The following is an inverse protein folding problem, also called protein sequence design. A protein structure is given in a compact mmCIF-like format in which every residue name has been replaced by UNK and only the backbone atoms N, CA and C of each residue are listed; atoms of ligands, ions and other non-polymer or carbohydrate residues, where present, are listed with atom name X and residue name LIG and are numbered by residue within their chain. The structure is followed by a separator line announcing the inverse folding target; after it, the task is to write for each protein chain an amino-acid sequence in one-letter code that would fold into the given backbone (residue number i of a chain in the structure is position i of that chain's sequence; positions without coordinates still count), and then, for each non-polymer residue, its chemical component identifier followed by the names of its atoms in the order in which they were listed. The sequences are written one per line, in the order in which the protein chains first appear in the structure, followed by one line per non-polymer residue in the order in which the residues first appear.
data_IF_939524566925
#
_entry.id   IF_939524566925
#
_cell.length_a   1.000
_cell.length_b   1.000
_cell.length_c   1.000
_cell.angle_alpha   90.00
_cell.angle_beta   90.00
_cell.angle_gamma   90.00
#
_symmetry.space_group_name_H-M   'P 1'
#
loop_
_entity.id
_entity.type
_entity.pdbx_description
1 polymer ?
#
# COMPACT_ATOMS: atom_id res chain seq x y z
N UNK A 1 -14.60 27.01 24.19
CA UNK A 1 -15.14 25.62 24.56
C UNK A 1 -16.69 24.98 23.55
N UNK A 2 -17.14 26.32 23.38
CA UNK A 2 -18.83 26.03 22.89
C UNK A 2 -18.53 25.75 21.28
N UNK A 3 -17.43 26.00 20.97
CA UNK A 3 -17.39 25.55 19.46
C UNK A 3 -16.94 24.09 19.11
N UNK A 4 -16.33 23.28 20.68
CA UNK A 4 -15.61 22.10 20.78
C UNK A 4 -16.24 21.22 21.15
N UNK A 5 -17.96 21.41 21.45
CA UNK A 5 -18.88 21.00 21.94
C UNK A 5 -20.08 20.79 20.90
N UNK A 6 -19.89 21.57 19.47
CA UNK A 6 -21.09 21.84 18.79
C UNK A 6 -21.38 20.36 18.15
N UNK A 7 -22.27 20.57 17.40
CA UNK A 7 -22.64 19.43 17.01
C UNK A 7 -22.96 17.66 17.91
N UNK A 8 -22.38 17.79 19.31
CA UNK A 8 -22.34 16.30 19.93
C UNK A 8 -23.74 15.90 20.09
N UNK A 9 -24.43 14.78 20.12
CA UNK A 9 -25.57 14.14 20.86
C UNK A 9 -25.45 13.73 22.22
N UNK A 10 -26.53 13.97 22.71
CA UNK A 10 -26.91 13.65 24.29
C UNK A 10 -27.88 12.98 23.88
N UNK A 11 -28.14 11.74 25.00
CA UNK A 11 -29.43 10.56 24.79
C UNK A 11 -30.30 10.96 26.19
N UNK A 12 -31.32 11.01 26.84
CA UNK A 12 -31.44 11.33 28.09
C UNK A 12 -33.01 10.59 27.99
N UNK A 13 -33.36 10.20 29.52
CA UNK A 13 -34.58 9.84 29.57
C UNK A 13 -35.81 11.08 29.83
N UNK A 14 -37.26 10.68 29.22
CA UNK A 14 -37.95 11.56 28.84
C UNK A 14 -38.95 11.72 30.31
N UNK A 15 -38.17 12.52 31.29
CA UNK A 15 -39.03 12.65 32.61
C UNK A 15 -40.33 13.17 32.41
N UNK A 16 -40.82 13.93 31.16
CA UNK A 16 -42.55 14.51 31.19
C UNK A 16 -42.49 14.01 30.20
N UNK A 17 -43.91 13.62 29.68
CA UNK A 17 -44.98 13.43 29.19
C UNK A 17 -45.26 14.40 28.09
N UNK A 18 -44.58 14.33 26.60
CA UNK A 18 -44.68 14.89 25.56
C UNK A 18 -46.08 15.56 25.02
N UNK A 19 -46.95 14.20 24.91
CA UNK A 19 -48.36 14.73 24.87
C UNK A 19 -48.96 15.32 25.76
N UNK A 20 -50.11 16.02 25.63
CA UNK A 20 -51.20 16.72 25.90
C UNK A 20 -52.43 15.80 26.58
N UNK A 21 -51.85 14.87 27.44
CA UNK A 21 -53.18 13.66 27.88
C UNK A 21 -52.82 13.90 29.19
N UNK A 22 -53.98 13.83 29.43
CA UNK A 22 -54.63 13.53 31.28
C UNK A 22 -54.11 12.40 32.06
N UNK A 23 -53.43 12.79 32.93
CA UNK A 23 -52.80 11.48 33.80
C UNK A 23 -53.70 10.96 35.00
N UNK A 24 -53.26 9.75 35.60
CA UNK A 24 -54.37 9.12 36.91
C UNK A 24 -54.89 10.30 37.49
N UNK A 25 -53.74 11.06 37.32
CA UNK A 25 -54.16 11.96 39.00
C UNK A 25 -55.26 13.25 37.95
N UNK A 26 -55.55 12.98 37.00
CA UNK A 26 -56.67 14.14 36.15
C UNK A 26 -55.93 15.35 35.79
N UNK A 27 -54.64 15.78 35.55
CA UNK A 27 -53.28 16.95 35.58
C UNK A 27 -52.94 16.20 34.16
N UNK A 28 -52.34 17.17 33.25
CA UNK A 28 -51.54 17.14 31.98
C UNK A 28 -50.22 17.39 33.02
N UNK A 29 -48.92 17.26 31.88
CA UNK A 29 -47.96 17.35 32.09
C UNK A 29 -47.36 19.35 32.43
N UNK A 30 -48.19 19.83 31.72
CA UNK A 30 -47.90 21.40 31.68
C UNK A 30 -48.78 21.43 32.86
N UNK A 31 -50.01 21.57 33.53
CA UNK A 31 -50.95 21.66 34.63
C UNK A 31 -50.06 21.28 35.79
N UNK A 32 -49.00 20.14 35.67
CA UNK A 32 -47.86 19.84 36.85
C UNK A 32 -47.12 20.56 36.84
N UNK A 33 -46.66 21.61 36.14
CA UNK A 33 -45.47 21.97 35.93
C UNK A 33 -45.86 23.85 36.11
N UNK A 34 -46.84 24.06 35.96
CA UNK A 34 -47.12 25.60 36.55
C UNK A 34 -47.54 25.31 37.85
N UNK A 35 -47.94 23.86 38.76
CA UNK A 35 -48.33 23.56 40.06
C UNK A 35 -47.16 23.95 41.00
N UNK A 36 -46.43 23.13 40.05
CA UNK A 36 -45.19 22.76 41.16
C UNK A 36 -44.14 24.45 41.28
N UNK A 37 -43.87 25.13 39.93
CA UNK A 37 -43.21 26.37 39.93
C UNK A 37 -44.01 27.05 41.24
N UNK A 38 -45.64 27.55 41.30
CA UNK A 38 -45.83 27.95 41.62
C UNK A 38 -46.33 27.90 43.76
N UNK A 39 -45.40 26.31 43.74
CA UNK A 39 -45.33 26.12 45.03
C UNK A 39 -43.76 26.44 45.54
N UNK A 40 -42.48 26.38 44.75
CA UNK A 40 -41.63 26.50 45.17
C UNK A 40 -41.51 27.92 44.97
N UNK A 41 -41.38 28.75 44.30
CA UNK A 41 -41.42 30.04 44.41
C UNK A 41 -40.02 30.81 43.88
N UNK A 42 -39.38 29.85 43.00
CA UNK A 42 -38.15 30.23 42.17
C UNK A 42 -37.78 29.57 41.24
N UNK A 43 -37.09 30.44 40.42
CA UNK A 43 -37.23 30.11 38.85
C UNK A 43 -36.61 28.37 38.65
N UNK A 44 -37.48 28.17 37.82
CA UNK A 44 -37.01 26.52 37.59
C UNK A 44 -35.42 26.19 37.14
N UNK A 45 -35.14 27.53 36.34
CA UNK A 45 -33.03 26.63 36.15
C UNK A 45 -32.32 27.06 37.10
N UNK A 46 -32.40 27.82 38.51
CA UNK A 46 -31.83 27.72 39.78
C UNK A 46 -32.08 26.42 40.20
N UNK A 47 -33.31 25.88 40.19
CA UNK A 47 -33.77 24.71 41.26
C UNK A 47 -33.32 23.59 40.77
N UNK A 48 -31.89 23.02 41.06
CA UNK A 48 -31.32 21.88 41.07
C UNK A 48 -32.81 20.56 41.21
N UNK A 49 -32.63 19.30 40.51
CA UNK A 49 -33.44 17.99 40.59
C UNK A 49 -34.84 18.76 39.88
N UNK A 50 -35.45 19.79 39.32
CA UNK A 50 -36.41 20.44 38.57
C UNK A 50 -37.05 19.15 37.65
N UNK A 51 -35.98 18.65 36.70
CA UNK A 51 -36.50 17.62 36.00
C UNK A 51 -36.81 16.49 36.34
N UNK A 52 -36.57 15.84 37.02
CA UNK A 52 -36.91 14.72 37.91
C UNK A 52 -38.21 14.80 38.42
N UNK A 53 -38.72 15.73 39.14
CA UNK A 53 -39.52 16.26 39.92
C UNK A 53 -41.10 15.26 39.40
N UNK A 54 -41.17 14.82 37.95
CA UNK A 54 -42.24 14.28 37.74
C UNK A 54 -42.57 12.80 37.99
N UNK A 55 -40.82 12.10 37.96
CA UNK A 55 -40.52 10.78 38.79
C UNK A 55 -40.52 10.59 40.31
N UNK A 56 -40.49 11.17 41.18
CA UNK A 56 -41.14 11.31 42.48
C UNK A 56 -42.50 11.46 42.87
N UNK A 57 -43.14 12.05 41.64
CA UNK A 57 -44.58 12.42 42.04
C UNK A 57 -45.64 11.17 41.53
N UNK A 58 -44.80 10.23 40.53
CA UNK A 58 -45.47 9.11 40.44
C UNK A 58 -44.59 8.06 40.87
N UNK A 59 -44.03 8.35 40.92
CA UNK A 59 -43.39 6.97 42.66
C UNK A 59 -44.65 6.60 43.41
N UNK A 60 -44.64 8.02 44.14
CA UNK A 60 -45.60 8.01 44.91
C UNK A 60 -47.14 7.60 44.68
N UNK A 61 -47.47 7.82 43.18
CA UNK A 61 -49.09 7.52 42.94
C UNK A 61 -48.35 5.47 42.47
N UNK A 62 -47.43 5.09 42.15
CA UNK A 62 -47.15 3.83 42.11
C UNK A 62 -46.91 3.34 42.75
N UNK A 63 -46.71 3.63 44.51
CA UNK A 63 -47.05 3.31 45.85
C UNK A 63 -48.20 2.93 46.21
N UNK A 64 -49.25 4.23 45.40
CA UNK A 64 -50.38 3.93 45.88
C UNK A 64 -51.41 3.14 45.59
N UNK A 65 -50.93 2.84 44.17
CA UNK A 65 -51.86 1.89 43.35
C UNK A 65 -51.56 0.19 43.55
N UNK A 66 -50.51 0.38 43.98
CA UNK A 66 -49.82 -0.82 44.41
C UNK A 66 -50.04 -1.42 46.01
N UNK A 67 -50.34 -0.07 46.90
CA UNK A 67 -50.34 -0.62 48.15
C UNK A 67 -52.52 -0.89 47.81
N UNK A 68 -52.80 -0.32 46.96
CA UNK A 68 -54.54 -0.17 47.08
C UNK A 68 -54.89 -1.66 46.82
N UNK A 69 -54.00 -2.10 45.39
CA UNK A 69 -54.18 -3.93 44.70
C UNK A 69 -53.60 -4.69 45.68
N UNK A 70 -52.84 -4.82 46.46
CA UNK A 70 -51.94 -5.07 47.86
C UNK A 70 -53.10 -5.87 48.39
N UNK A 71 -53.85 -4.24 49.08
CA UNK A 71 -54.76 -4.60 49.74
C UNK A 71 -55.99 -5.80 49.54
N UNK A 72 -56.36 -5.37 48.48
CA UNK A 72 -57.38 -6.36 47.66
C UNK A 72 -56.97 -7.94 47.87
N UNK A 73 -55.59 -7.74 47.19
CA UNK A 73 -55.54 -9.28 47.47
C UNK A 73 -54.92 -9.86 48.89
N UNK A 74 -54.36 -9.51 49.96
CA UNK A 74 -54.02 -9.46 51.07
C UNK A 74 -55.56 -10.31 52.06
N UNK A 75 -56.72 -9.29 51.74
CA UNK A 75 -58.17 -9.82 52.07
C UNK A 75 -58.54 -11.24 51.99
N UNK A 76 -57.85 -11.73 50.57
CA UNK A 76 -58.39 -13.28 50.08
C UNK A 76 -57.73 -14.25 50.91
N UNK A 77 -56.55 -14.08 51.64
CA UNK A 77 -55.70 -14.55 52.54
C UNK A 77 -55.80 -14.29 54.09
N UNK A 78 -56.87 -13.51 54.52
CA UNK A 78 -57.03 -12.76 55.79
C UNK A 78 -55.73 -12.42 56.47
N UNK A 79 -55.05 -11.62 55.79
CA UNK A 79 -54.37 -10.55 56.14
C UNK A 79 -54.40 -9.14 55.88
N UNK A 80 -54.16 -8.43 56.87
CA UNK A 80 -53.93 -6.71 56.88
C UNK A 80 -52.51 -6.25 56.32
N UNK A 81 -52.90 -5.05 55.90
CA UNK A 81 -51.59 -4.10 55.37
C UNK A 81 -51.11 -3.84 56.89
N UNK A 82 -51.80 -3.59 57.87
CA UNK A 82 -51.72 -3.38 59.39
C UNK A 82 -51.16 -4.43 60.00
N UNK A 83 -51.04 -5.40 59.72
CA UNK A 83 -50.41 -6.69 60.19
C UNK A 83 -48.72 -7.03 60.00
N UNK A 84 -48.28 -5.62 59.30
CA UNK A 84 -47.05 -5.60 58.83
C UNK A 84 -46.00 -5.96 59.68
N UNK A 85 -44.57 -6.45 59.68
CA UNK A 85 -43.60 -7.30 60.56
C UNK A 85 -42.12 -7.22 59.44
N UNK A 86 -41.51 -6.77 59.92
CA UNK A 86 -40.28 -6.72 59.27
C UNK A 86 -39.46 -8.27 58.87
N UNK A 87 -39.91 -9.05 59.77
CA UNK A 87 -39.83 -10.35 59.47
C UNK A 87 -40.59 -11.11 58.45
N UNK A 88 -41.85 -11.01 58.33
CA UNK A 88 -42.77 -11.43 57.07
C UNK A 88 -42.33 -10.80 55.93
N UNK A 89 -41.80 -11.72 55.43
CA UNK A 89 -41.85 -12.02 53.64
C UNK A 89 -43.37 -12.19 53.25
N UNK A 90 -44.21 -12.70 53.62
CA UNK A 90 -45.67 -12.45 52.93
C UNK A 90 -46.21 -11.72 52.49
N UNK A 91 -45.74 -10.48 52.86
CA UNK A 91 -46.74 -8.95 52.99
C UNK A 91 -45.99 -8.36 51.80
N UNK A 92 -44.67 -8.39 51.95
CA UNK A 92 -43.80 -8.20 51.00
C UNK A 92 -43.84 -8.80 49.74
N UNK A 93 -43.66 -9.81 49.39
CA UNK A 93 -44.10 -10.80 48.21
C UNK A 93 -45.04 -10.50 47.76
N UNK A 94 -46.29 -9.83 48.42
CA UNK A 94 -47.66 -9.14 47.89
C UNK A 94 -47.03 -8.15 47.18
N UNK A 95 -46.74 -7.40 47.62
CA UNK A 95 -46.43 -5.68 47.47
C UNK A 95 -45.58 -5.62 46.39
N UNK A 96 -44.61 -6.65 46.11
CA UNK A 96 -43.90 -6.86 44.83
C UNK A 96 -44.38 -7.04 43.61
N UNK A 97 -44.99 -8.16 44.04
CA UNK A 97 -45.99 -8.73 42.82
C UNK A 97 -47.29 -7.38 42.52
N UNK A 98 -47.47 -6.75 43.57
CA UNK A 98 -48.70 -5.68 42.91
C UNK A 98 -47.86 -4.52 42.28
N UNK A 99 -46.72 -4.17 42.82
CA UNK A 99 -45.46 -3.08 41.88
C UNK A 99 -45.05 -3.67 40.45
N UNK A 100 -44.97 -5.20 40.87
CA UNK A 100 -44.17 -5.97 39.60
C UNK A 100 -45.48 -5.57 38.06
N UNK A 101 -46.57 -5.88 38.75
CA UNK A 101 -47.80 -6.08 37.42
C UNK A 101 -48.65 -4.34 37.48
N UNK A 102 -48.06 -3.30 38.26
CA UNK A 102 -48.68 -1.97 37.61
C UNK A 102 -48.02 -1.39 36.89
N UNK A 103 -49.12 -1.03 35.91
CA UNK A 103 -49.27 -0.11 34.69
C UNK A 103 -49.57 1.08 34.78
N UNK A 104 -49.67 2.38 34.53
CA UNK A 104 -50.68 3.66 34.27
C UNK A 104 -50.08 5.12 33.49
N UNK A 105 -50.71 5.37 33.37
CA UNK A 105 -50.11 6.88 32.72
C UNK A 105 -50.02 7.70 33.65
N UNK A 106 -48.53 8.42 34.16
CA UNK A 106 -48.20 9.11 35.13
C UNK A 106 -48.43 10.35 34.20
N UNK A 107 -47.69 11.76 35.12
CA UNK A 107 -46.71 12.99 34.58
C UNK A 107 -45.46 12.72 33.97
N UNK A 108 -44.73 11.97 33.80
CA UNK A 108 -43.80 11.21 33.60
C UNK A 108 -43.74 10.43 31.94
N UNK A 109 -44.90 10.00 31.69
CA UNK A 109 -45.38 9.44 30.53
C UNK A 109 -46.50 7.57 31.28
N UNK A 110 -46.48 6.79 30.04
CA UNK A 110 -46.51 5.60 30.88
C UNK A 110 -45.58 4.98 31.23
N UNK A 111 -45.90 4.37 32.57
CA UNK A 111 -45.12 4.09 33.94
C UNK A 111 -45.08 2.61 33.82
N UNK A 112 -44.18 1.75 33.60
CA UNK A 112 -44.07 -0.04 33.51
C UNK A 112 -42.52 -0.38 34.26
N UNK A 113 -42.46 -1.36 35.05
CA UNK A 113 -41.24 -1.62 35.77
C UNK A 113 -40.74 -3.34 35.06
N UNK A 114 -39.61 -3.55 34.82
CA UNK A 114 -38.84 -4.50 34.39
C UNK A 114 -38.64 -5.40 35.14
N UNK A 115 -38.66 -6.72 34.90
CA UNK A 115 -38.29 -7.46 36.02
C UNK A 115 -36.92 -7.41 36.81
N UNK A 116 -35.99 -6.50 36.60
CA UNK A 116 -35.12 -6.01 37.73
C UNK A 116 -35.11 -4.53 38.59
N UNK A 117 -36.79 -4.36 38.20
CA UNK A 117 -37.61 -3.18 39.12
C UNK A 117 -36.81 -1.64 38.66
N UNK A 118 -36.10 -1.63 37.19
CA UNK A 118 -36.32 -0.33 36.48
C UNK A 118 -37.20 -0.07 35.72
N UNK A 119 -37.33 1.22 35.73
CA UNK A 119 -38.76 1.69 34.96
C UNK A 119 -38.19 2.13 33.21
N UNK A 120 -39.10 1.54 32.70
CA UNK A 120 -39.27 1.16 31.15
C UNK A 120 -39.97 3.17 31.28
N UNK A 121 -39.17 3.96 30.03
CA UNK A 121 -39.28 4.78 29.43
C UNK A 121 -38.46 5.38 27.90
N UNK A 122 -39.12 6.06 27.32
CA UNK A 122 -38.12 6.53 26.36
C UNK A 122 -37.73 7.37 26.76
N UNK A 123 -36.56 6.83 25.82
CA UNK A 123 -34.97 7.84 25.43
C UNK A 123 -35.25 9.21 24.61
N UNK A 124 -35.04 10.30 24.78
CA UNK A 124 -35.01 11.30 24.68
C UNK A 124 -33.98 11.51 23.72
N UNK A 125 -33.54 11.67 22.27
CA UNK A 125 -32.56 12.17 21.59
C UNK A 125 -32.25 14.07 21.63
N UNK A 126 -31.22 14.56 21.90
CA UNK A 126 -30.66 15.97 21.64
C UNK A 126 -29.74 16.34 20.91
N UNK A 127 -29.48 16.90 19.58
CA UNK A 127 -28.55 17.86 19.50
C UNK A 127 -28.02 19.19 19.81
N UNK A 128 -27.06 19.13 20.31
CA UNK A 128 -26.38 20.71 20.37
C UNK A 128 -26.15 21.26 18.92
N UNK A 129 -27.05 22.54 18.31
CA UNK A 129 -26.82 23.16 17.11
C UNK A 129 -27.26 24.60 17.42
N UNK A 130 -25.89 25.87 17.41
CA UNK A 130 -25.56 27.15 17.35
C UNK A 130 -26.42 27.03 18.58
N UNK A 131 -25.16 26.59 20.12
CA UNK A 131 -25.20 26.90 21.69
C UNK A 131 -26.69 26.51 22.01
N UNK A 132 -27.67 25.57 21.22
CA UNK A 132 -29.17 25.44 21.92
C UNK A 132 -29.29 24.05 21.56
N UNK A 133 -29.70 23.46 23.11
CA UNK A 133 -30.08 21.76 22.78
C UNK A 133 -31.48 21.83 21.82
N UNK A 134 -31.40 21.03 20.85
CA UNK A 134 -32.72 20.68 20.33
C UNK A 134 -32.87 19.27 19.65
N UNK A 135 -34.13 18.82 20.04
CA UNK A 135 -34.60 17.42 20.18
C UNK A 135 -34.56 16.82 18.65
N UNK A 136 -34.04 15.75 18.80
CA UNK A 136 -33.89 15.07 17.20
C UNK A 136 -34.96 13.59 17.17
N UNK A 137 -35.01 13.07 18.48
CA UNK A 137 -36.29 11.62 17.97
C UNK A 137 -36.05 11.17 19.65
N UNK A 138 -37.17 10.23 19.54
CA UNK A 138 -37.84 9.44 20.35
C UNK A 138 -37.31 7.93 20.46
N UNK A 139 -36.49 7.43 21.23
CA UNK A 139 -36.59 6.08 20.59
C UNK A 139 -37.54 5.06 22.20
N UNK A 140 -38.32 3.90 21.75
CA UNK A 140 -39.11 3.70 22.44
C UNK A 140 -38.64 1.96 22.53
N UNK A 141 -37.47 1.87 23.86
CA UNK A 141 -37.17 0.62 24.49
C UNK A 141 -38.22 -0.77 24.27
N UNK A 142 -39.33 -0.70 24.44
CA UNK A 142 -40.48 -1.61 24.60
C UNK A 142 -40.96 -2.18 23.12
N UNK A 143 -41.24 -1.51 21.96
CA UNK A 143 -41.60 -1.31 20.40
C UNK A 143 -40.38 -1.36 19.58
N UNK A 144 -39.42 -1.13 19.98
CA UNK A 144 -38.19 -1.20 19.02
C UNK A 144 -38.40 -0.05 18.37
N UNK A 145 -38.94 1.16 18.63
CA UNK A 145 -39.58 2.49 17.73
C UNK A 145 -38.68 3.51 17.78
N UNK A 146 -37.48 3.71 16.77
CA UNK A 146 -37.65 4.85 16.57
C UNK A 146 -38.41 6.26 15.61
N UNK A 147 -38.64 6.64 16.31
CA UNK A 147 -39.05 8.47 15.65
C UNK A 147 -38.17 9.62 15.63
N UNK A 148 -38.02 9.69 14.70
CA UNK A 148 -37.10 10.88 13.98
C UNK A 148 -37.39 11.84 13.59
N UNK A 149 -37.02 13.29 13.94
CA UNK A 149 -37.95 14.39 13.44
C UNK A 149 -37.06 15.05 12.45
N UNK A 150 -35.86 14.50 11.57
CA UNK A 150 -35.34 14.75 10.63
C UNK A 150 -34.51 16.23 10.96
N UNK A 151 -34.61 16.89 11.68
CA UNK A 151 -33.72 17.92 12.09
C UNK A 151 -32.09 18.14 12.46
N UNK A 152 -31.73 16.62 12.65
CA UNK A 152 -30.28 17.12 12.92
C UNK A 152 -29.61 17.54 12.04
N UNK A 153 -28.24 17.96 12.27
CA UNK A 153 -27.39 19.13 11.28
C UNK A 153 -25.89 18.22 11.33
N UNK A 154 -25.51 18.18 10.18
CA UNK A 154 -24.14 17.55 10.47
C UNK A 154 -23.72 18.63 9.25
N UNK A 155 -22.08 18.56 9.56
CA UNK A 155 -21.24 19.22 8.86
C UNK A 155 -20.79 18.46 7.48
N UNK A 156 -21.68 18.94 6.29
CA UNK A 156 -21.33 18.67 5.10
C UNK A 156 -22.64 17.69 4.64
N UNK A 157 -23.48 17.60 5.09
CA UNK A 157 -24.93 17.18 5.11
C UNK A 157 -25.42 16.17 5.83
N UNK A 158 -23.98 14.92 5.99
CA UNK A 158 -24.25 13.83 6.43
C UNK A 158 -23.58 13.62 7.33
N UNK A 159 -23.85 12.41 8.45
CA UNK A 159 -23.13 11.98 9.41
C UNK A 159 -21.90 11.68 8.82
N UNK A 160 -20.98 11.89 10.10
CA UNK A 160 -19.31 11.39 9.69
C UNK A 160 -19.00 9.20 9.33
N UNK A 161 -18.70 9.32 8.56
CA UNK A 161 -18.07 7.79 8.42
C UNK A 161 -17.26 7.42 9.80
N UNK A 162 -17.36 6.00 9.99
CA UNK A 162 -16.30 5.56 11.23
C UNK A 162 -14.51 5.55 10.83
N UNK A 163 -14.46 5.26 9.57
CA UNK A 163 -13.31 5.27 9.07
C UNK A 163 -12.93 6.04 7.55
N UNK A 164 -11.83 6.30 7.36
CA UNK A 164 -11.31 7.04 6.27
C UNK A 164 -11.54 5.29 5.21
N UNK A 165 -12.11 6.20 3.89
CA UNK A 165 -11.98 5.44 2.72
C UNK A 165 -11.11 5.45 1.92
N UNK A 166 -10.24 4.34 1.96
CA UNK A 166 -8.80 4.34 1.20
C UNK A 166 -9.32 3.96 -0.10
N UNK A 167 -9.04 4.71 -1.27
CA UNK A 167 -9.16 4.72 -2.63
C UNK A 167 -7.35 4.51 -3.59
N UNK A 168 -7.34 3.23 -4.34
CA UNK A 168 -6.32 3.22 -4.64
C UNK A 168 -6.38 3.96 -5.79
N UNK A 169 -5.05 4.81 -6.61
CA UNK A 169 -5.65 5.46 -7.89
C UNK A 169 -3.49 4.81 -8.32
N UNK A 170 -3.71 4.43 -9.53
CA UNK A 170 -2.86 3.93 -10.64
C UNK A 170 -2.01 5.58 -10.80
N UNK A 171 -0.91 5.71 -11.03
CA UNK A 171 -0.19 6.79 -11.32
C UNK A 171 0.55 6.44 -12.78
N UNK A 172 0.35 6.92 -14.01
CA UNK A 172 0.85 6.87 -14.98
C UNK A 172 1.68 7.89 -15.92
N UNK A 173 2.57 7.54 -16.89
CA UNK A 173 2.95 8.64 -17.51
C UNK A 173 2.35 9.26 -18.26
N UNK A 174 2.90 10.61 -18.21
CA UNK A 174 2.33 11.82 -18.84
C UNK A 174 2.33 11.49 -19.97
N UNK A 175 1.38 11.49 -20.77
CA UNK A 175 1.22 11.41 -22.34
C UNK A 175 1.75 12.43 -23.41
N UNK A 176 1.78 13.79 -22.39
CA UNK A 176 2.81 14.74 -23.42
C UNK A 176 4.23 14.17 -23.51
N UNK A 177 4.85 13.68 -22.04
CA UNK A 177 6.32 13.05 -22.34
C UNK A 177 6.17 11.87 -23.11
N UNK A 178 5.24 10.55 -23.15
CA UNK A 178 5.42 9.68 -23.83
C UNK A 178 5.19 10.08 -25.54
N UNK A 179 4.42 10.52 -25.93
CA UNK A 179 4.00 11.19 -27.44
C UNK A 179 5.44 11.73 -27.69
N UNK A 180 6.42 13.02 -27.07
CA UNK A 180 7.84 13.69 -27.30
C UNK A 180 8.60 12.43 -27.35
N UNK A 181 9.15 11.74 -26.76
CA UNK A 181 10.16 10.67 -26.75
C UNK A 181 9.86 9.67 -28.11
N UNK A 182 8.51 9.34 -28.22
CA UNK A 182 8.24 8.23 -29.11
C UNK A 182 8.35 8.70 -30.48
N UNK A 183 8.01 10.20 -30.64
CA UNK A 183 8.47 11.07 -31.65
C UNK A 183 9.90 11.09 -31.81
N UNK A 184 10.46 11.10 -30.94
CA UNK A 184 11.75 11.53 -31.23
C UNK A 184 12.86 9.96 -31.59
N UNK A 185 12.10 8.82 -30.84
CA UNK A 185 12.66 7.68 -31.24
C UNK A 185 12.64 7.06 -32.89
N UNK A 186 11.14 7.34 -33.15
CA UNK A 186 10.59 7.10 -34.45
C UNK A 186 11.40 8.08 -35.27
N UNK A 187 12.01 9.17 -35.76
CA UNK A 187 12.93 9.65 -36.01
C UNK A 187 14.61 9.08 -36.67
N UNK A 188 14.93 8.67 -34.93
CA UNK A 188 15.94 7.85 -34.97
C UNK A 188 16.04 6.07 -35.67
N UNK A 189 14.51 5.53 -35.54
CA UNK A 189 14.93 4.49 -36.23
C UNK A 189 15.13 4.74 -37.70
N UNK A 190 14.32 5.76 -37.97
CA UNK A 190 14.30 5.88 -39.67
C UNK A 190 15.53 6.58 -40.22
N UNK A 191 16.21 7.16 -38.87
CA UNK A 191 17.61 7.56 -39.62
C UNK A 191 18.47 6.61 -39.53
N UNK A 192 18.46 5.43 -39.02
CA UNK A 192 18.92 4.51 -38.70
C UNK A 192 19.35 3.70 -39.98
N UNK A 193 17.74 3.20 -40.44
CA UNK A 193 17.28 2.70 -41.45
C UNK A 193 18.14 3.40 -42.91
N UNK A 194 18.24 4.23 -43.03
CA UNK A 194 18.82 4.98 -43.94
C UNK A 194 19.76 5.30 -44.19
N UNK A 195 21.00 5.02 -42.84
CA UNK A 195 22.33 4.76 -42.55
C UNK A 195 22.61 3.37 -43.12
N UNK A 196 21.68 2.27 -42.87
CA UNK A 196 21.76 1.07 -42.85
C UNK A 196 21.91 1.03 -44.32
N UNK A 197 20.69 1.26 -45.09
CA UNK A 197 20.46 0.88 -46.50
C UNK A 197 21.99 1.66 -47.12
N UNK A 198 22.24 3.37 -46.96
CA UNK A 198 23.29 3.90 -47.56
C UNK A 198 24.69 2.88 -47.43
N UNK A 199 25.13 2.15 -46.27
CA UNK A 199 26.20 1.60 -46.11
C UNK A 199 25.96 -0.24 -47.05
N UNK A 200 24.72 -0.86 -46.98
CA UNK A 200 24.90 -1.86 -48.07
C UNK A 200 24.98 -1.59 -49.59
N UNK A 201 24.31 -0.17 -50.02
CA UNK A 201 23.93 0.30 -51.29
C UNK A 201 25.47 1.03 -51.35
N UNK A 202 26.51 1.57 -50.93
CA UNK A 202 28.12 1.88 -51.29
C UNK A 202 28.70 1.15 -50.93
N UNK A 203 28.38 -0.51 -50.54
CA UNK A 203 29.49 -1.04 -49.84
C UNK A 203 30.99 -1.57 -50.83
N UNK A 204 30.56 -0.82 -52.46
CA UNK A 204 31.57 -1.04 -53.16
C UNK A 204 32.77 -0.33 -53.07
N UNK A 205 32.75 0.65 -52.36
CA UNK A 205 33.56 1.96 -52.77
C UNK A 205 34.30 1.49 -51.80
N UNK A 206 35.55 1.66 -51.63
CA UNK A 206 36.80 1.34 -51.10
C UNK A 206 36.92 1.72 -49.62
N UNK A 207 36.51 3.11 -49.36
CA UNK A 207 36.74 3.96 -47.99
C UNK A 207 35.63 2.67 -47.20
N UNK A 208 34.41 2.89 -47.74
CA UNK A 208 32.78 1.75 -46.88
C UNK A 208 34.02 0.44 -46.24
N UNK A 209 34.46 -0.78 -47.59
CA UNK A 209 35.03 -1.34 -47.42
C UNK A 209 35.94 -1.89 -45.95
N UNK A 210 37.25 -0.59 -45.96
CA UNK A 210 38.00 -0.45 -45.37
C UNK A 210 37.66 -0.11 -43.51
N UNK A 211 36.31 0.39 -43.47
CA UNK A 211 35.66 0.59 -42.56
C UNK A 211 34.84 -0.52 -41.63
N UNK A 212 34.97 -1.36 -42.15
CA UNK A 212 34.96 -2.90 -42.03
C UNK A 212 32.66 -2.85 -41.60
N UNK A 213 32.10 -2.62 -42.70
CA UNK A 213 30.80 -2.31 -42.91
C UNK A 213 29.59 -3.55 -42.48
N UNK A 214 29.78 -4.67 -42.43
CA UNK A 214 29.43 -5.77 -41.73
C UNK A 214 29.52 -5.38 -39.78
N UNK A 215 30.80 -4.82 -39.76
CA UNK A 215 30.06 -4.08 -37.87
C UNK A 215 29.60 -3.14 -37.91
N UNK A 216 29.48 -2.08 -39.04
CA UNK A 216 28.71 -0.81 -38.86
C UNK A 216 27.28 -1.21 -38.83
N UNK A 217 27.00 -2.17 -39.77
CA UNK A 217 25.75 -2.64 -40.16
C UNK A 217 24.80 -3.10 -38.77
N UNK A 218 25.76 -4.29 -37.94
CA UNK A 218 25.56 -4.98 -37.00
C UNK A 218 25.30 -3.52 -35.46
N UNK A 219 26.00 -2.68 -35.86
CA UNK A 219 25.59 -1.39 -34.50
C UNK A 219 24.73 -0.70 -35.15
N UNK A 220 24.12 -0.25 -36.41
CA UNK A 220 23.20 0.10 -36.40
C UNK A 220 21.54 -0.56 -36.75
N UNK A 221 21.72 -1.82 -36.77
CA UNK A 221 20.57 -3.29 -36.32
C UNK A 221 20.19 -3.15 -34.38
N UNK A 222 21.64 -2.38 -33.99
CA UNK A 222 21.85 -2.85 -32.59
C UNK A 222 20.82 -1.39 -32.51
N UNK A 223 21.33 -0.17 -32.75
CA UNK A 223 20.35 1.22 -31.93
C UNK A 223 19.18 1.38 -32.89
N UNK A 224 18.42 0.41 -33.38
CA UNK A 224 17.08 -0.14 -34.27
C UNK A 224 16.33 -0.41 -33.29
N UNK A 225 16.52 -1.81 -32.67
CA UNK A 225 16.18 -2.14 -31.65
C UNK A 225 16.34 -1.63 -30.11
N UNK A 226 17.27 -0.60 -30.17
CA UNK A 226 17.72 -0.08 -28.40
C UNK A 226 16.43 1.35 -28.43
N UNK A 227 16.24 1.70 -29.65
CA UNK A 227 15.35 2.88 -30.03
C UNK A 227 13.98 2.16 -29.62
N UNK A 228 13.61 0.72 -30.63
CA UNK A 228 12.35 0.29 -30.68
C UNK A 228 12.14 -0.25 -29.00
N UNK A 229 12.81 0.11 -28.03
CA UNK A 229 12.25 -0.55 -26.90
C UNK A 229 11.59 0.51 -26.10
N UNK A 230 11.83 2.23 -26.65
CA UNK A 230 11.35 3.44 -25.81
C UNK A 230 9.72 2.87 -25.92
N UNK A 231 8.79 2.07 -26.76
CA UNK A 231 7.53 1.90 -26.93
C UNK A 231 7.13 1.46 -26.12
N UNK A 232 7.76 -0.09 -25.43
CA UNK A 232 7.20 -1.09 -24.75
C UNK A 232 7.26 -0.26 -23.09
N UNK A 233 8.50 0.22 -22.94
CA UNK A 233 8.56 1.00 -21.98
C UNK A 233 8.02 2.52 -21.78
N UNK A 234 7.22 3.10 -22.68
CA UNK A 234 6.09 3.99 -21.97
C UNK A 234 4.41 3.50 -22.18
N UNK A 235 4.32 1.92 -22.40
CA UNK A 235 3.08 1.46 -22.50
C UNK A 235 2.63 1.25 -20.83
N UNK A 236 2.43 1.83 -20.27
CA UNK A 236 1.44 1.51 -18.85
C UNK A 236 0.39 0.91 -19.01
N UNK A 237 -0.30 0.57 -17.59
CA UNK A 237 -1.57 0.20 -17.62
C UNK A 237 -2.77 1.02 -17.67
N UNK A 238 -2.60 2.28 -18.44
CA UNK A 238 -3.62 3.44 -18.96
C UNK A 238 -3.83 2.66 -20.96
N UNK A 239 -3.14 1.97 -21.18
CA UNK A 239 -2.99 1.78 -22.85
C UNK A 239 -3.04 -0.03 -22.36
N UNK A 240 -2.76 -0.73 -21.84
CA UNK A 240 -2.31 -2.16 -21.74
C UNK A 240 -3.55 -2.54 -20.42
N UNK A 241 -4.26 -3.46 -20.77
CA UNK A 241 -4.85 -4.46 -19.44
C UNK A 241 -3.62 -5.23 -18.86
N UNK A 242 -3.87 -5.97 -17.74
CA UNK A 242 -3.13 -6.65 -16.93
C UNK A 242 -2.81 -7.73 -17.09
N UNK A 243 -3.40 -8.48 -18.40
CA UNK A 243 -2.95 -9.95 -18.97
C UNK A 243 -2.28 -9.49 -20.36
N UNK A 244 -1.98 -8.44 -20.50
CA UNK A 244 -1.11 -8.15 -21.68
C UNK A 244 0.37 -7.64 -21.09
N UNK A 245 0.17 -7.16 -19.91
CA UNK A 245 1.19 -6.42 -19.24
C UNK A 245 2.69 -7.26 -19.14
N UNK A 246 2.53 -8.94 -18.76
CA UNK A 246 3.72 -9.93 -18.62
C UNK A 246 4.38 -9.75 -19.97
N UNK A 247 3.76 -9.49 -21.47
CA UNK A 247 4.20 -9.83 -22.50
C UNK A 247 5.03 -8.39 -22.96
N UNK A 248 4.22 -7.25 -22.48
CA UNK A 248 5.16 -5.62 -22.72
C UNK A 248 6.32 -6.50 -21.52
N UNK A 249 6.13 -6.28 -20.46
CA UNK A 249 7.72 -6.16 -19.66
C UNK A 249 8.68 -7.40 -20.58
N UNK A 250 8.75 -7.99 -20.88
CA UNK A 250 9.13 -9.60 -21.95
C UNK A 250 10.45 -8.68 -22.81
N UNK A 251 9.36 -8.26 -23.87
CA UNK A 251 9.70 -6.82 -24.84
C UNK A 251 10.36 -6.06 -24.27
N UNK A 252 10.21 -5.33 -23.36
CA UNK A 252 11.21 -4.75 -22.55
C UNK A 252 12.81 -5.56 -22.67
N UNK A 253 12.67 -6.05 -21.66
CA UNK A 253 13.83 -6.78 -21.65
C UNK A 253 14.74 -7.30 -23.32
N UNK A 254 13.82 -7.73 -23.87
CA UNK A 254 14.74 -8.45 -24.89
C UNK A 254 15.27 -7.48 -26.04
N UNK A 255 14.36 -6.06 -26.26
CA UNK A 255 14.87 -5.47 -26.93
C UNK A 255 16.06 -4.15 -26.79
N UNK A 256 16.01 -3.94 -25.11
CA UNK A 256 17.15 -3.15 -24.72
C UNK A 256 18.40 -4.08 -24.56
N UNK A 257 18.11 -5.70 -24.19
CA UNK A 257 19.36 -6.29 -24.02
C UNK A 257 19.90 -6.83 -25.11
N UNK A 258 19.04 -7.18 -26.37
CA UNK A 258 19.54 -7.78 -27.99
C UNK A 258 20.44 -6.55 -28.07
N UNK A 259 19.36 -4.81 -28.29
CA UNK A 259 20.20 -3.74 -28.95
C UNK A 259 21.18 -3.44 -28.29
N UNK A 260 21.11 -3.61 -27.21
CA UNK A 260 22.78 -2.56 -26.38
C UNK A 260 24.07 -3.91 -27.17
N UNK A 261 23.39 -4.95 -26.65
CA UNK A 261 24.54 -6.27 -26.69
C UNK A 261 25.51 -5.97 -28.47
N UNK A 262 24.23 -6.08 -29.22
CA UNK A 262 24.50 -6.25 -30.61
C UNK A 262 25.66 -4.76 -31.42
N UNK A 263 24.68 -3.08 -30.60
CA UNK A 263 25.18 -2.01 -30.82
C UNK A 263 27.15 -2.05 -29.96
N UNK A 264 26.96 -2.03 -28.76
CA UNK A 264 28.49 -2.12 -27.79
C UNK A 264 29.27 -3.22 -28.21
N UNK A 265 29.04 -4.37 -28.72
CA UNK A 265 29.63 -5.53 -28.94
C UNK A 265 30.02 -5.40 -30.38
N UNK A 266 29.78 -4.70 -31.22
CA UNK A 266 30.23 -4.74 -32.67
C UNK A 266 31.19 -3.36 -32.96
N UNK A 267 31.10 -2.40 -31.76
CA UNK A 267 31.98 -1.48 -31.65
C UNK A 267 33.19 -1.71 -30.72
N UNK A 268 33.38 -3.05 -29.85
CA UNK A 268 34.25 -3.24 -28.66
C UNK A 268 35.14 -4.30 -29.69
N UNK A 269 34.82 -4.60 -30.91
CA UNK A 269 35.38 -6.00 -31.91
C UNK A 269 35.89 -4.90 -32.81
N UNK A 270 35.43 -4.26 -33.43
CA UNK A 270 35.90 -2.54 -34.34
C UNK A 270 37.50 -2.15 -33.43
N UNK A 271 37.13 -1.97 -32.13
CA UNK A 271 37.80 -1.15 -31.76
C UNK A 271 39.66 -2.57 -31.24
N UNK A 272 39.05 -3.63 -30.70
CA UNK A 272 39.48 -4.51 -30.33
C UNK A 272 40.54 -5.77 -31.93
N UNK A 273 39.57 -5.40 -33.06
CA UNK A 273 40.70 -6.06 -33.79
C UNK A 273 41.86 -5.00 -34.28
N UNK A 274 41.77 -3.47 -34.50
CA UNK A 274 42.98 -2.48 -34.54
C UNK A 274 43.84 -2.66 -33.76
N UNK A 275 43.47 -2.41 -32.41
CA UNK A 275 44.32 -3.26 -31.27
C UNK A 275 45.27 -3.95 -31.37
N UNK A 276 44.73 -5.46 -31.93
CA UNK A 276 45.49 -6.34 -32.33
C UNK A 276 46.41 -6.37 -33.76
N UNK A 277 45.78 -5.58 -34.31
CA UNK A 277 46.83 -5.05 -36.07
C UNK A 277 48.07 -4.62 -35.57
N UNK A 278 47.77 -3.74 -34.64
CA UNK A 278 48.93 -2.22 -34.24
C UNK A 278 50.10 -3.41 -33.29
N UNK A 279 49.71 -4.49 -32.14
CA UNK A 279 50.51 -4.94 -31.27
C UNK A 279 51.32 -5.91 -32.53
N UNK A 280 50.45 -6.77 -32.92
CA UNK A 280 50.86 -7.57 -34.00
C UNK A 280 51.63 -6.80 -35.15
N UNK A 281 52.12 -5.96 -35.53
CA UNK A 281 52.62 -5.27 -36.40
C UNK A 281 54.04 -4.64 -35.20
N UNK A 282 54.15 -4.11 -34.36
CA UNK A 282 55.47 -3.91 -33.05
C UNK A 282 55.82 -5.33 -32.69
N UNK A 283 55.54 -6.27 -32.36
CA UNK A 283 56.00 -7.62 -31.92
C UNK A 283 56.53 -8.26 -33.51
N UNK A 284 56.44 -7.78 -34.84
CA UNK A 284 56.82 -8.18 -35.96
C UNK A 284 58.13 -7.37 -36.16
N UNK A 285 57.52 -6.41 -35.81
CA UNK A 285 58.98 -4.90 -36.10
C UNK A 285 60.17 -5.45 -34.98
N UNK A 286 60.15 -6.03 -33.68
CA UNK A 286 60.93 -6.04 -32.68
C UNK A 286 61.50 -7.75 -32.52
N UNK A 287 60.84 -8.35 -33.42
CA UNK A 287 60.90 -9.71 -34.09
C UNK A 287 62.22 -9.45 -34.69
N UNK A 288 61.69 -8.59 -35.97
CA UNK A 288 63.11 -8.40 -36.88
C UNK A 288 64.45 -7.68 -36.39
N UNK A 289 64.38 -6.64 -35.76
CA UNK A 289 65.52 -6.02 -34.89
C UNK A 289 66.61 -7.02 -34.11
N UNK A 290 65.53 -8.21 -33.58
CA UNK A 290 66.38 -8.96 -32.52
C UNK A 290 66.23 -10.01 -33.91
N UNK A 291 66.24 -10.61 -35.06
CA UNK A 291 67.11 -11.44 -35.85
C UNK A 291 67.92 -10.81 -36.44
N UNK A 292 68.36 -9.27 -36.66
CA UNK A 292 69.04 -8.79 -37.71
C UNK A 292 70.39 -8.50 -36.34
N UNK A 293 69.97 -8.49 -35.25
CA UNK A 293 70.95 -8.55 -33.84
C UNK A 293 71.97 -9.84 -33.98
N UNK A 294 71.09 -10.60 -34.53
CA UNK A 294 71.43 -11.76 -34.34
C UNK A 294 72.27 -12.53 -35.27
N UNK A 295 72.03 -11.72 -36.57
CA UNK A 295 72.45 -12.00 -37.85
C UNK A 295 73.74 -11.13 -37.78
N UNK A 296 73.99 -10.00 -37.56
CA UNK A 296 75.22 -9.30 -37.21
C UNK A 296 75.83 -9.65 -35.88
N UNK A 297 76.12 -9.63 -34.98
CA UNK A 297 76.64 -9.67 -33.67
C UNK A 297 78.11 -9.38 -33.25
N UNK A 298 78.92 -8.45 -34.89
CA UNK A 298 80.40 -8.13 -34.05
C UNK A 298 80.55 -6.60 -34.51
N UNK A 299 79.44 -5.66 -35.08
CA UNK A 299 78.78 -4.39 -35.51
C UNK A 299 79.15 -3.50 -33.99
N UNK A 300 79.00 -4.02 -32.81
CA UNK A 300 79.19 -3.18 -31.69
C UNK A 300 80.87 -3.24 -30.85
N UNK A 301 81.61 -3.22 -31.11
CA UNK A 301 82.74 -3.24 -30.87
C UNK A 301 83.10 -1.35 -30.70
N UNK A 302 83.02 -1.15 -28.83
CA UNK A 302 83.17 0.58 -28.61
C UNK A 302 82.45 0.70 -27.57
N UNK A 303 82.92 0.87 -25.94
CA UNK A 303 82.77 1.48 -24.79
C UNK A 303 81.62 1.27 -24.03
N UNK A 304 82.09 0.39 -22.96
CA UNK A 304 81.00 0.61 -21.91
C UNK A 304 81.48 1.69 -21.09
N UNK A 305 80.75 2.68 -19.73
CA UNK A 305 80.69 1.93 -18.98
C UNK A 305 79.37 1.56 -18.14
N UNK A 306 79.43 0.26 -17.52
CA UNK A 306 78.87 0.33 -16.13
C UNK A 306 77.28 0.92 -15.77
N UNK A 307 76.49 0.19 -15.44
CA UNK A 307 75.45 0.44 -14.55
C UNK A 307 74.72 -0.89 -13.81
N UNK A 308 74.55 -1.33 -12.81
CA UNK A 308 74.27 -2.69 -11.94
C UNK A 308 72.58 -3.07 -12.29
N UNK A 309 71.98 -4.52 -11.78
CA UNK A 309 71.21 -5.08 -11.70
C UNK A 309 70.48 -5.30 -12.66
N UNK A 310 69.47 -6.49 -13.14
CA UNK A 310 69.49 -7.76 -11.99
C UNK A 310 68.80 -8.68 -12.83
N UNK A 311 69.23 -10.17 -12.64
CA UNK A 311 68.37 -11.14 -12.89
C UNK A 311 67.50 -11.18 -12.90
N UNK A 312 66.31 -12.17 -13.67
CA UNK A 312 66.56 -13.54 -14.22
C UNK A 312 65.36 -13.38 -15.20
N UNK A 313 65.49 -14.90 -16.26
CA UNK A 313 64.00 -15.30 -16.44
C UNK A 313 63.83 -15.68 -17.73
N UNK A 314 65.04 -16.44 -18.17
CA UNK A 314 64.73 -17.13 -19.89
C UNK A 314 63.31 -18.47 -19.43
N UNK A 315 62.61 -18.07 -20.42
CA UNK A 315 62.13 -19.65 -20.67
C UNK A 315 62.18 -19.97 -22.31
N UNK A 316 62.70 -21.05 -22.46
CA UNK A 316 62.76 -21.56 -23.96
C UNK A 316 61.16 -22.01 -24.65
N UNK A 317 61.89 -22.39 -25.95
CA UNK A 317 60.25 -22.27 -26.45
C UNK A 317 60.02 -23.70 -26.75
N UNK A 318 58.52 -24.50 -26.64
CA UNK A 318 58.23 -25.46 -27.21
C UNK A 318 57.00 -25.49 -28.49
N UNK A 319 56.74 -25.43 -29.57
CA UNK A 319 55.83 -26.21 -29.92
C UNK A 319 55.76 -27.87 -30.45
N UNK A 320 54.62 -27.69 -30.30
CA UNK A 320 54.34 -28.26 -31.71
C UNK A 320 53.24 -27.80 -32.62
N UNK A 321 52.59 -28.10 -33.73
CA UNK A 321 52.43 -27.83 -34.62
C UNK A 321 50.89 -28.92 -34.63
N UNK A 322 49.40 -28.33 -35.12
CA UNK A 322 48.58 -28.64 -35.57
C UNK A 322 46.84 -28.30 -35.10
N UNK A 323 46.94 -27.54 -37.04
CA UNK A 323 45.92 -26.79 -37.10
C UNK A 323 44.36 -27.50 -36.88
N UNK A 324 43.62 -26.57 -36.22
CA UNK A 324 42.12 -26.33 -35.97
C UNK A 324 42.01 -25.21 -35.44
N UNK A 325 40.95 -23.80 -35.57
CA UNK A 325 40.94 -23.00 -35.88
C UNK A 325 39.62 -22.88 -34.96
N UNK A 326 39.62 -23.09 -33.96
CA UNK A 326 38.42 -23.34 -32.68
C UNK A 326 38.26 -21.83 -32.03
N UNK A 327 37.27 -20.82 -32.53
CA UNK A 327 37.24 -19.75 -31.82
C UNK A 327 36.73 -19.94 -30.47
N UNK A 328 37.60 -20.06 -29.78
CA UNK A 328 37.75 -20.13 -28.10
C UNK A 328 37.56 -18.56 -27.86
N UNK A 329 36.47 -18.12 -27.37
CA UNK A 329 36.50 -16.20 -26.75
C UNK A 329 37.20 -16.63 -25.85
N UNK A 330 38.27 -15.75 -25.36
CA UNK A 330 39.29 -15.93 -24.62
C UNK A 330 38.42 -15.24 -23.22
N UNK A 331 38.01 -16.27 -22.13
CA UNK A 331 37.63 -15.19 -20.82
C UNK A 331 37.85 -13.87 -20.32
N UNK A 332 37.12 -13.43 -20.40
CA UNK A 332 37.35 -11.67 -20.02
C UNK A 332 36.37 -11.71 -18.95
N UNK A 333 36.40 -12.74 -18.51
CA UNK A 333 34.87 -12.21 -17.19
C UNK A 333 35.41 -13.11 -15.61
N UNK A 334 36.70 -12.56 -15.59
CA UNK A 334 37.47 -12.90 -14.35
C UNK A 334 38.19 -11.63 -13.68
N UNK A 335 38.53 -10.69 -14.59
CA UNK A 335 39.38 -9.30 -13.57
C UNK A 335 38.19 -7.83 -13.78
N UNK A 336 37.25 -8.09 -14.00
CA UNK A 336 36.12 -7.04 -13.92
C UNK A 336 35.61 -7.31 -12.15
N UNK A 337 36.13 -6.77 -11.31
CA UNK A 337 35.99 -6.60 -10.22
C UNK A 337 33.87 -6.10 -10.37
N UNK A 338 33.07 -7.05 -9.89
CA UNK A 338 31.35 -6.58 -9.04
C UNK A 338 31.65 -5.09 -9.38
N UNK A 339 30.88 -4.79 -10.42
CA UNK A 339 30.08 -3.52 -10.36
C UNK A 339 28.35 -4.29 -9.91
N UNK A 340 28.46 -4.61 -8.86
CA UNK A 340 26.83 -4.78 -8.60
C UNK A 340 25.91 -4.16 -9.05
N UNK A 341 24.84 -4.20 -10.11
CA UNK A 341 23.48 -3.55 -9.95
C UNK A 341 22.94 -4.90 -8.95
N UNK A 342 22.94 -3.88 -7.94
CA UNK A 342 21.87 -4.21 -6.39
C UNK A 342 20.14 -4.21 -7.30
N UNK A 343 19.24 -4.97 -8.00
CA UNK A 343 18.56 -5.40 -8.51
C UNK A 343 18.41 -6.55 -7.31
N UNK A 344 18.14 -6.15 -6.19
CA UNK A 344 17.31 -7.47 -5.51
C UNK A 344 16.41 -8.44 -5.71
N UNK A 345 16.78 -9.56 -5.98
CA UNK A 345 16.02 -10.81 -6.54
C UNK A 345 16.97 -12.06 -5.75
N UNK A 346 16.47 -12.08 -4.40
CA UNK A 346 16.99 -13.19 -3.60
C UNK A 346 16.52 -14.31 -4.03
N UNK A 347 17.36 -15.86 -5.05
CA UNK A 347 16.93 -16.73 -5.15
C UNK A 347 17.40 -17.88 -4.22
N UNK A 348 16.79 -18.60 -3.60
CA UNK A 348 17.60 -19.40 -1.98
C UNK A 348 18.59 -20.60 -3.13
N UNK A 349 19.63 -20.64 -2.58
CA UNK A 349 20.46 -21.63 -3.19
C UNK A 349 20.37 -23.05 -2.23
N UNK A 350 19.93 -23.56 -2.59
CA UNK A 350 19.70 -25.00 -1.99
C UNK A 350 21.21 -26.34 -2.51
N UNK A 351 21.70 -25.81 -1.30
CA UNK A 351 22.69 -27.10 -1.65
C UNK A 351 23.13 -28.67 -1.52
N UNK A 352 23.30 -29.26 -2.75
CA UNK A 352 22.91 -30.84 -2.96
C UNK A 352 24.29 -31.67 -3.42
N UNK A 353 24.86 -31.95 -3.00
CA UNK A 353 25.73 -32.82 -3.30
C UNK A 353 25.32 -34.06 -4.20
N UNK A 354 25.91 -34.00 -5.53
CA UNK A 354 26.06 -35.56 -6.35
C UNK A 354 27.22 -35.30 -7.09
N UNK A 355 27.62 -36.43 -6.86
CA UNK A 355 29.33 -36.44 -7.87
C UNK A 355 29.30 -37.54 -8.77
N UNK A 356 30.57 -37.50 -9.68
CA UNK A 356 30.80 -38.58 -10.90
C UNK A 356 30.18 -37.95 -12.50
N UNK A 357 31.03 -38.30 -13.12
CA UNK A 357 32.37 -37.63 -13.54
C UNK A 357 32.48 -37.52 -14.96
N UNK A 358 33.82 -36.98 -15.28
CA UNK A 358 34.03 -36.50 -16.60
C UNK A 358 34.11 -37.14 -17.97
N UNK A 359 33.22 -35.98 -18.69
CA UNK A 359 33.17 -36.47 -20.21
C UNK A 359 32.10 -35.45 -20.92
N UNK A 360 32.93 -34.30 -21.73
CA UNK A 360 31.86 -33.85 -22.44
C UNK A 360 30.70 -33.14 -22.36
N UNK A 361 30.79 -31.79 -21.86
CA UNK A 361 29.66 -30.45 -21.55
C UNK A 361 29.46 -29.79 -22.78
N UNK A 362 28.18 -30.64 -23.72
CA UNK A 362 27.67 -29.65 -24.62
C UNK A 362 26.94 -28.42 -23.62
N UNK A 363 27.51 -27.02 -23.86
CA UNK A 363 26.38 -25.94 -23.71
C UNK A 363 25.57 -25.28 -24.87
N UNK A 364 24.36 -26.03 -24.31
CA UNK A 364 23.16 -25.31 -25.11
C UNK A 364 23.06 -24.60 -24.88
N UNK A 365 23.22 -23.16 -25.51
CA UNK A 365 22.90 -22.04 -25.22
C UNK A 365 21.10 -22.05 -25.80
N UNK A 366 20.68 -22.82 -24.50
CA UNK A 366 18.89 -22.82 -24.51
C UNK A 366 18.31 -21.68 -24.32
N UNK A 367 17.37 -20.89 -24.83
CA UNK A 367 17.01 -20.04 -24.13
C UNK A 367 15.54 -20.73 -23.96
N UNK A 368 15.64 -21.25 -22.80
CA UNK A 368 14.10 -22.08 -22.93
C UNK A 368 12.57 -21.43 -22.85
N UNK A 369 12.14 -21.94 -24.06
CA UNK A 369 10.43 -21.67 -23.72
C UNK A 369 10.07 -22.42 -22.40
N UNK A 370 9.60 -21.50 -22.13
CA UNK A 370 8.32 -22.12 -20.53
C UNK A 370 6.78 -22.20 -21.01
N UNK A 371 5.88 -23.68 -21.58
CA UNK A 371 4.74 -23.04 -22.07
C UNK A 371 4.04 -22.99 -21.15
N UNK A 372 2.75 -22.38 -21.04
CA UNK A 372 1.96 -22.26 -19.96
C UNK A 372 1.19 -23.31 -19.37
N UNK A 373 1.26 -23.40 -18.13
CA UNK A 373 0.48 -24.37 -17.14
C UNK A 373 0.99 -24.74 -15.74
N UNK A 374 1.00 -23.82 -14.58
CA UNK A 374 0.54 -24.19 -13.22
C UNK A 374 0.30 -22.74 -12.65
N UNK A 375 -0.57 -23.16 -11.78
CA UNK A 375 -0.97 -21.57 -11.16
C UNK A 375 -0.15 -21.94 -9.33
N UNK A 376 0.99 -20.69 -9.52
CA UNK A 376 1.13 -20.51 -8.19
C UNK A 376 1.26 -18.79 -7.92
N UNK A 377 0.39 -18.24 -7.23
CA UNK A 377 0.20 -16.82 -6.84
C UNK A 377 1.03 -16.00 -6.06
N UNK A 378 1.58 -15.08 -6.23
CA UNK A 378 2.60 -14.21 -5.90
C UNK A 378 1.42 -13.01 -5.34
N UNK A 379 1.49 -12.87 -3.95
CA UNK A 379 0.79 -11.87 -3.62
C UNK A 379 1.66 -10.40 -3.72
N UNK A 380 1.04 -9.31 -3.69
CA UNK A 380 1.59 -7.76 -3.34
C UNK A 380 2.22 -8.01 -2.00
N UNK A 381 3.38 -7.44 -2.21
CA UNK A 381 4.43 -7.03 -1.12
C UNK A 381 3.54 -5.26 -0.75
N UNK A 382 2.73 -5.51 0.64
CA UNK A 382 2.74 -4.33 1.46
C UNK A 382 4.02 -3.96 2.16
N UNK A 383 4.00 -2.64 2.72
CA UNK A 383 4.94 -1.99 3.37
C UNK A 383 4.32 -1.50 4.47
N UNK A 384 5.05 -2.09 5.57
CA UNK A 384 5.10 -1.74 7.28
C UNK A 384 6.15 -1.41 7.60
N UNK A 385 6.38 0.01 8.30
CA UNK A 385 7.70 1.12 8.89
C UNK A 385 8.20 0.00 9.83
N UNK A 386 8.99 0.17 10.49
CA UNK A 386 9.69 1.67 11.18
C UNK A 386 11.09 1.49 11.17
N UNK A 387 11.28 2.92 11.43
CA UNK A 387 11.92 4.06 12.32
C UNK A 387 13.50 3.55 12.36
N UNK A 388 14.59 4.43 12.02
CA UNK A 388 15.38 4.73 12.89
C UNK A 388 16.71 4.20 12.21
N UNK A 389 17.41 5.70 11.34
CA UNK A 389 18.82 6.45 11.46
C UNK A 389 19.23 7.53 10.62
N UNK A 390 19.80 8.59 11.76
CA UNK A 390 20.49 9.70 11.86
C UNK A 390 21.26 9.90 9.98
N UNK A 391 20.90 10.47 9.49
CA UNK A 391 22.34 10.69 8.62
C UNK A 391 22.87 12.39 9.01
N UNK A 392 24.31 12.40 9.65
CA UNK A 392 25.14 13.07 9.80
C UNK A 392 25.55 13.78 8.51
N UNK A 393 25.80 15.12 7.67
CA UNK A 393 26.11 15.70 6.83
C UNK A 393 27.32 15.87 7.24
N UNK A 394 29.00 15.56 7.05
CA UNK A 394 29.97 16.48 7.40
C UNK A 394 30.75 16.91 5.97
N UNK A 395 30.52 18.17 6.23
CA UNK A 395 31.21 18.97 5.07
C UNK A 395 32.55 19.01 5.51
N UNK A 396 33.66 18.63 4.61
CA UNK A 396 35.55 18.81 4.68
C UNK A 396 35.90 20.06 3.70
N UNK A 397 35.95 21.09 4.37
CA UNK A 397 36.68 21.81 3.83
C UNK A 397 38.40 21.65 3.22
#
# INVERSE_FOLDING_TARGET
MAEAVEGHVTTEIVMLNPENTRSISNMTSQEFIEKLQKRLGKNPEETGGFQEAPLAYDAIWALALALNKTSQELVKKGLRLEDFNYNNKNITDEIYRALNSSAFEGVSGHVVFDASGSRMAWTLIEQLQGGVYKKIGYYDSTKDNLSWYNNDKWIGGSPPADYTKVITTFRFLSQKLFISVSVLASLGIVLAVVCLAFNIYNGHVRYIQNSQPYLNNMTAVGCTLALAAVFPLGLDGYHIGPGMFPFVCQARLWLLGLGFSLAYGSMFTKIWWVHTVFTKKDDKKDKRKARNSREFPWEKGGNSPVGIGSRDLRRDPGFPSRSRFSIRIPGFFRDLDVIYWDLGVGIPVFHQDLGFPSGSGWILLGFGCWDPGFPLGFGCWDPGFPSGSRFSVGIWV
#
